data_IF_128815956997
#
_entry.id   IF_128815956997
#
_cell.length_a   1.000
_cell.length_b   1.000
_cell.length_c   1.000
_cell.angle_alpha   90.00
_cell.angle_beta   90.00
_cell.angle_gamma   90.00
#
_symmetry.space_group_name_H-M   'P 1'
#
loop_
_entity.id
_entity.type
_entity.pdbx_description
1 polymer ?
#
# COMPACT_ATOMS: atom_id res chain seq x y z
N UNK A 1 -2.75 21.80 -5.52
CA UNK A 1 -1.98 20.60 -4.63
C UNK A 1 -0.73 20.46 -5.22
N UNK A 2 0.27 20.35 -4.62
CA UNK A 2 1.77 20.10 -4.89
C UNK A 2 1.79 18.69 -4.64
N UNK A 3 2.14 17.87 -6.32
CA UNK A 3 2.33 16.64 -6.03
C UNK A 3 4.52 15.87 -4.95
N UNK A 4 3.90 15.36 -4.15
CA UNK A 4 5.37 14.81 -3.57
C UNK A 4 6.43 14.31 -4.70
N UNK A 5 7.87 15.01 -4.63
CA UNK A 5 8.39 14.68 -5.64
C UNK A 5 9.88 13.38 -5.16
N UNK A 6 9.81 12.38 -5.26
CA UNK A 6 10.28 11.05 -5.54
C UNK A 6 11.90 11.92 -5.23
N UNK A 7 12.76 11.73 -3.72
CA UNK A 7 14.25 11.65 -4.10
C UNK A 7 13.92 9.95 -3.74
N UNK A 8 15.67 9.37 -4.39
CA UNK A 8 15.78 7.75 -4.25
C UNK A 8 15.46 7.84 -3.04
N UNK A 9 14.95 6.48 -3.01
CA UNK A 9 15.12 5.88 -1.45
C UNK A 9 15.49 6.30 -0.01
N UNK A 10 15.27 7.35 0.41
CA UNK A 10 15.54 7.59 1.90
C UNK A 10 15.39 6.93 2.58
N UNK A 11 16.22 5.86 3.44
CA UNK A 11 15.81 5.47 4.95
C UNK A 11 14.84 5.68 5.71
N UNK A 12 14.82 7.12 5.68
CA UNK A 12 13.87 8.26 6.28
C UNK A 12 12.91 8.80 6.00
N UNK A 13 12.02 8.27 4.77
CA UNK A 13 11.07 8.68 4.52
C UNK A 13 9.96 7.47 3.53
N UNK A 14 9.18 6.92 4.25
CA UNK A 14 8.26 5.72 3.96
C UNK A 14 7.13 6.09 3.28
N UNK A 15 6.22 5.72 2.63
CA UNK A 15 4.75 6.19 2.02
C UNK A 15 3.97 4.98 2.96
N UNK A 16 3.21 5.35 3.92
CA UNK A 16 1.87 4.94 4.78
C UNK A 16 0.77 4.77 3.91
N UNK A 17 0.73 4.08 3.08
CA UNK A 17 -0.52 3.90 2.86
C UNK A 17 -2.13 3.44 3.79
N UNK A 18 -3.15 4.15 3.55
CA UNK A 18 -4.10 3.70 4.77
C UNK A 18 -5.44 3.67 3.88
N UNK A 19 -5.97 2.20 4.43
CA UNK A 19 -7.60 1.90 3.77
C UNK A 19 -8.45 2.38 4.27
N UNK A 20 -9.45 2.85 3.38
CA UNK A 20 -10.78 3.55 3.75
C UNK A 20 -11.73 2.97 4.65
N UNK A 21 -11.54 1.29 4.03
CA UNK A 21 -12.85 0.30 4.12
C UNK A 21 -12.94 0.45 5.70
N UNK A 22 -12.50 1.20 6.81
CA UNK A 22 -12.85 0.74 8.10
C UNK A 22 -12.38 1.82 9.28
N UNK A 23 -12.28 2.76 8.75
CA UNK A 23 -11.57 4.58 9.51
C UNK A 23 -12.38 5.56 8.34
N UNK A 24 -12.84 6.53 9.55
CA UNK A 24 -13.31 7.82 8.97
C UNK A 24 -11.90 8.48 8.07
N UNK A 25 -11.91 8.50 6.90
CA UNK A 25 -10.76 9.12 5.96
C UNK A 25 -10.50 10.44 6.48
N UNK A 26 -9.28 10.78 7.04
CA UNK A 26 -8.66 12.36 7.46
C UNK A 26 -7.72 12.66 6.80
N UNK A 27 -7.35 11.61 5.43
CA UNK A 27 -6.47 12.35 4.83
C UNK A 27 -6.73 12.45 3.06
N UNK A 28 -5.68 12.97 2.63
CA UNK A 28 -5.68 12.71 0.76
C UNK A 28 -4.77 12.04 0.38
N UNK A 29 -5.13 11.12 -0.95
CA UNK A 29 -4.52 10.80 -1.59
C UNK A 29 -4.76 9.46 -0.72
N UNK A 30 -3.41 8.24 -1.23
CA UNK A 30 -2.99 7.29 -0.61
C UNK A 30 -2.82 6.81 0.52
N UNK A 31 -2.53 8.05 1.53
CA UNK A 31 -2.25 7.96 2.86
C UNK A 31 -1.33 8.94 2.90
N UNK A 32 -0.07 8.35 3.87
CA UNK A 32 0.51 9.90 4.49
C UNK A 32 2.07 9.46 3.84
N UNK A 33 3.44 10.31 4.20
CA UNK A 33 4.20 10.21 4.21
C UNK A 33 5.15 10.16 5.59
N UNK A 34 5.58 9.20 5.88
CA UNK A 34 6.04 9.24 7.21
C UNK A 34 7.54 9.37 7.68
N UNK A 35 7.86 10.67 8.03
CA UNK A 35 9.14 11.13 8.18
C UNK A 35 9.68 10.98 9.16
N UNK A 36 11.27 10.74 9.74
CA UNK A 36 12.18 10.16 10.60
C UNK A 36 12.38 11.22 11.54
N UNK A 37 12.53 10.95 13.12
CA UNK A 37 12.95 12.54 13.30
C UNK A 37 14.45 12.87 12.70
N UNK A 38 14.82 14.23 12.62
CA UNK A 38 15.70 15.18 11.67
C UNK A 38 15.48 14.56 10.18
N UNK A 39 14.68 14.13 9.73
CA UNK A 39 14.14 13.96 8.05
C UNK A 39 13.79 15.08 7.52
N UNK A 40 13.53 14.95 5.93
CA UNK A 40 12.69 16.33 5.27
C UNK A 40 12.14 15.86 3.82
N UNK A 41 11.00 16.92 3.70
CA UNK A 41 10.18 16.60 2.38
C UNK A 41 10.33 17.60 1.93
N UNK A 42 10.41 17.57 0.16
CA UNK A 42 10.31 18.31 -1.08
C UNK A 42 8.64 18.25 -1.40
N UNK A 43 8.58 19.61 -1.41
CA UNK A 43 6.79 19.54 -2.39
C UNK A 43 7.32 20.16 -3.66
N UNK A 44 6.87 19.47 -5.02
CA UNK A 44 6.93 20.86 -6.10
C UNK A 44 5.50 21.23 -6.38
N UNK A 45 5.78 22.58 -6.29
CA UNK A 45 4.57 23.68 -6.53
C UNK A 45 4.71 23.80 -8.31
N UNK A 46 4.16 23.36 -9.11
CA UNK A 46 4.14 24.12 -10.64
C UNK A 46 2.90 24.36 -11.35
N UNK A 47 1.72 24.32 -10.34
CA UNK A 47 0.06 24.31 -10.95
C UNK A 47 -0.21 25.81 -10.60
N UNK A 48 0.61 26.97 -9.98
CA UNK A 48 -0.02 27.99 -9.16
C UNK A 48 -1.22 29.14 -9.94
N UNK A 49 -2.44 28.72 -10.37
CA UNK A 49 -3.02 29.79 -11.14
C UNK A 49 -3.08 31.48 -11.30
N UNK A 50 -2.66 32.07 -10.03
CA UNK A 50 -2.92 33.46 -10.45
C UNK A 50 -1.76 34.33 -8.89
N UNK A 51 -0.76 35.16 -10.05
CA UNK A 51 0.12 35.47 -9.10
C UNK A 51 -0.63 36.27 -7.77
N UNK A 52 0.10 36.04 -6.58
CA UNK A 52 -0.73 36.51 -5.05
C UNK A 52 0.47 35.49 -4.11
N UNK A 53 0.27 36.60 -2.73
CA UNK A 53 0.39 35.64 -1.59
C UNK A 53 -0.35 34.59 -1.46
N UNK A 54 0.23 32.81 -0.97
CA UNK A 54 -0.54 32.06 -0.59
C UNK A 54 -0.12 31.53 1.02
N UNK A 55 -1.07 31.11 1.70
CA UNK A 55 -1.03 30.76 3.34
C UNK A 55 -0.49 29.18 2.91
N UNK A 56 0.42 28.95 3.22
CA UNK A 56 0.76 27.26 3.28
C UNK A 56 -0.01 26.92 4.42
N UNK A 57 -0.84 25.89 4.26
CA UNK A 57 -1.01 24.92 5.27
C UNK A 57 -0.49 23.49 5.24
N UNK A 58 0.20 23.01 6.33
CA UNK A 58 0.34 21.62 6.08
C UNK A 58 -0.39 20.61 7.02
N UNK A 59 -0.63 19.64 6.74
CA UNK A 59 -1.59 18.49 6.66
C UNK A 59 -0.76 17.38 7.41
N UNK A 60 -0.90 16.90 9.06
CA UNK A 60 -0.14 16.30 9.63
C UNK A 60 -0.56 15.45 10.74
N UNK A 61 -0.24 13.91 10.77
CA UNK A 61 -0.58 13.17 11.89
C UNK A 61 0.63 12.69 12.81
N UNK A 62 0.34 13.82 13.89
CA UNK A 62 1.67 12.86 14.86
C UNK A 62 0.94 11.33 15.40
N UNK A 63 2.42 10.67 15.50
CA UNK A 63 2.42 9.29 16.07
C UNK A 63 2.84 9.03 17.21
N UNK A 64 3.24 10.73 18.10
CA UNK A 64 3.66 10.60 19.61
C UNK A 64 2.71 12.03 19.97
N UNK A 65 3.03 11.68 21.44
CA UNK A 65 2.68 12.74 22.32
C UNK A 65 3.99 13.69 22.85
N UNK A 66 4.59 13.68 21.58
CA UNK A 66 5.46 14.80 21.64
C UNK A 66 5.16 16.00 20.58
N UNK A 67 5.61 17.36 20.64
CA UNK A 67 5.52 18.19 19.59
C UNK A 67 6.24 18.34 18.50
N UNK A 68 6.22 18.52 17.27
CA UNK A 68 7.52 18.85 15.91
C UNK A 68 7.97 19.94 15.53
N UNK A 69 8.94 20.22 15.82
CA UNK A 69 9.12 21.80 14.81
C UNK A 69 9.37 21.41 13.39
N UNK A 70 8.88 22.47 12.06
CA UNK A 70 9.12 22.06 11.02
C UNK A 70 10.46 23.74 10.55
N UNK A 71 11.77 23.21 9.96
CA UNK A 71 12.40 24.23 9.41
C UNK A 71 11.62 24.76 8.39
N UNK A 72 11.01 25.14 7.79
CA UNK A 72 10.84 25.46 6.07
C UNK A 72 11.44 26.29 5.06
N UNK A 73 11.80 26.21 4.22
CA UNK A 73 12.60 26.89 2.88
C UNK A 73 11.47 26.77 1.52
N UNK A 74 11.15 28.10 1.34
CA UNK A 74 10.79 28.07 -0.09
C UNK A 74 11.60 28.89 -0.91
N UNK A 75 12.15 27.98 -1.97
CA UNK A 75 13.01 28.44 -3.12
C UNK A 75 12.51 28.44 -4.70
N UNK A 76 12.70 29.48 -5.55
CA UNK A 76 12.33 29.53 -6.58
C UNK A 76 13.05 28.77 -7.75
N UNK A 77 12.78 27.66 -8.52
CA UNK A 77 14.38 27.29 -9.13
C UNK A 77 14.18 27.83 -10.79
N UNK A 78 13.35 29.24 -10.81
CA UNK A 78 13.60 30.07 -11.63
C UNK A 78 13.30 31.79 -11.42
N UNK A 79 14.23 32.22 -11.56
CA UNK A 79 13.94 34.04 -11.31
C UNK A 79 12.70 34.56 -11.55
N UNK A 80 11.31 34.52 -10.74
CA UNK A 80 10.04 35.47 -10.96
C UNK A 80 10.40 36.51 -11.71
N UNK A 81 9.60 36.63 -12.68
CA UNK A 81 9.33 37.61 -13.49
C UNK A 81 8.44 38.80 -13.89
N UNK A 82 7.30 38.59 -13.14
CA UNK A 82 6.24 39.13 -12.47
C UNK A 82 6.70 40.70 -11.62
N UNK A 83 5.86 41.61 -11.81
CA UNK A 83 6.01 42.59 -11.35
C UNK A 83 5.74 42.61 -9.62
N UNK A 84 4.84 41.91 -9.54
CA UNK A 84 4.11 41.26 -8.63
C UNK A 84 5.18 40.84 -7.39
N UNK A 85 5.78 39.22 -7.66
CA UNK A 85 6.91 38.35 -6.61
C UNK A 85 8.05 38.51 -7.32
N UNK A 86 8.67 39.54 -8.67
CA UNK A 86 9.72 39.50 -8.80
C UNK A 86 10.95 40.60 -8.27
N UNK A 87 10.42 41.31 -7.31
CA UNK A 87 10.86 42.10 -5.84
C UNK A 87 11.10 41.20 -4.62
N UNK A 88 10.73 40.18 -4.32
CA UNK A 88 10.39 39.30 -3.72
C UNK A 88 11.95 38.42 -2.82
N UNK A 89 12.80 38.41 -4.01
CA UNK A 89 13.37 37.56 -3.96
C UNK A 89 15.33 38.62 -3.13
N UNK A 90 15.44 38.08 -1.95
CA UNK A 90 16.61 38.36 -1.09
C UNK A 90 16.13 36.82 -0.40
N UNK A 91 17.38 35.83 -0.45
CA UNK A 91 17.56 34.58 0.12
C UNK A 91 16.72 33.66 0.32
N UNK A 92 17.17 32.67 0.76
CA UNK A 92 16.25 31.33 1.06
C UNK A 92 15.34 31.75 2.26
N UNK A 93 14.20 32.46 2.62
CA UNK A 93 13.60 32.80 3.81
C UNK A 93 13.39 31.18 4.39
N UNK A 94 14.50 30.65 5.19
CA UNK A 94 14.50 29.83 6.59
C UNK A 94 13.54 30.08 7.30
N UNK A 95 12.24 29.38 8.07
CA UNK A 95 11.85 29.96 9.31
C UNK A 95 11.62 28.54 9.78
N UNK A 96 11.14 28.64 11.19
CA UNK A 96 10.56 27.76 11.98
C UNK A 96 9.11 27.35 12.18
N UNK A 97 8.30 26.46 12.49
CA UNK A 97 7.22 26.46 12.73
C UNK A 97 6.84 25.21 13.51
N UNK A 98 6.10 25.50 14.62
CA UNK A 98 6.00 24.14 15.65
C UNK A 98 4.73 23.64 15.43
N UNK A 99 4.91 22.01 15.46
CA UNK A 99 3.55 21.19 15.05
C UNK A 99 3.00 20.56 16.13
N UNK A 100 2.29 21.35 16.68
CA UNK A 100 1.54 20.65 18.20
C UNK A 100 1.26 19.33 18.02
N UNK A 101 1.28 18.28 19.23
CA UNK A 101 0.86 16.91 18.98
C UNK A 101 -0.46 16.83 19.03
N UNK A 102 -1.31 18.01 19.50
CA UNK A 102 -3.25 17.61 19.57
C UNK A 102 -3.43 17.94 17.84
N UNK A 103 -2.46 18.49 17.32
CA UNK A 103 -3.15 18.91 15.97
C UNK A 103 -3.38 18.02 14.96
N UNK A 104 -3.80 18.19 13.78
CA UNK A 104 -3.78 17.83 12.30
C UNK A 104 -3.74 18.36 11.12
N UNK A 105 -3.31 19.75 11.38
CA UNK A 105 -2.82 20.67 10.76
C UNK A 105 -2.14 22.30 11.49
N UNK A 106 -1.14 22.56 10.40
CA UNK A 106 -0.90 24.03 11.08
C UNK A 106 -1.03 24.91 9.76
N UNK A 107 -1.44 26.14 10.12
CA UNK A 107 -1.32 26.94 9.13
C UNK A 107 0.46 27.93 9.61
N UNK A 108 1.47 27.97 8.34
CA UNK A 108 2.55 28.18 8.48
C UNK A 108 2.44 29.58 8.48
N UNK A 109 3.47 30.43 9.43
CA UNK A 109 2.89 31.83 9.91
C UNK A 109 3.70 32.73 8.73
N UNK A 110 4.60 32.19 7.88
CA UNK A 110 5.00 33.12 6.54
C UNK A 110 4.44 32.54 5.14
N UNK A 111 3.64 33.55 4.51
CA UNK A 111 2.68 33.21 3.43
C UNK A 111 3.76 33.70 2.40
N UNK A 112 3.83 32.87 1.06
CA UNK A 112 4.73 33.32 -0.08
C UNK A 112 4.14 33.56 -1.19
N UNK A 113 4.88 34.80 -1.99
CA UNK A 113 4.03 35.03 -3.20
C UNK A 113 4.64 34.23 -3.85
N UNK A 114 3.46 33.16 -4.85
CA UNK A 114 3.72 32.15 -5.59
C UNK A 114 3.32 32.66 -7.23
N UNK A 115 3.95 33.00 -8.20
CA UNK A 115 3.56 32.91 -9.42
C UNK A 115 3.32 31.79 -10.25
N UNK A 116 2.44 32.04 -11.69
CA UNK A 116 2.14 31.30 -12.68
C UNK A 116 3.18 30.67 -13.25
N UNK A 117 3.48 29.03 -14.31
CA UNK A 117 4.33 29.00 -14.90
C UNK A 117 5.97 28.89 -13.80
N UNK A 118 5.88 29.34 -12.88
CA UNK A 118 7.02 29.39 -12.38
C UNK A 118 7.09 28.04 -11.45
N UNK A 119 8.16 27.36 -11.19
CA UNK A 119 8.63 25.67 -10.55
C UNK A 119 8.98 26.45 -9.19
N UNK A 120 8.34 26.07 -8.29
CA UNK A 120 8.63 26.16 -6.81
C UNK A 120 9.21 24.81 -6.16
N UNK A 121 9.88 24.60 -5.21
CA UNK A 121 10.16 23.82 -4.22
C UNK A 121 10.14 24.18 -2.47
N UNK A 122 8.58 23.81 -1.90
CA UNK A 122 8.85 23.89 -0.31
C UNK A 122 9.60 22.55 0.12
N UNK A 123 10.41 22.99 1.07
CA UNK A 123 11.63 22.04 1.93
C UNK A 123 11.20 22.04 2.93
N UNK A 124 11.44 20.71 3.76
CA UNK A 124 10.80 21.14 5.11
C UNK A 124 11.22 19.97 5.96
N UNK A 125 12.13 20.40 6.77
CA UNK A 125 12.77 19.42 7.60
C UNK A 125 12.54 19.18 9.05
N UNK A 126 11.85 18.18 9.59
CA UNK A 126 10.96 18.00 10.38
C UNK A 126 11.77 17.20 11.55
N UNK A 127 11.68 17.44 13.11
CA UNK A 127 12.39 16.64 13.84
C UNK A 127 11.91 17.34 15.34
N UNK A 128 11.88 16.69 16.32
CA UNK A 128 11.00 16.45 17.90
C UNK A 128 11.25 18.25 18.07
N UNK A 129 10.23 19.03 18.71
CA UNK A 129 10.55 19.85 18.99
C UNK A 129 11.29 20.00 20.71
N UNK A 130 12.13 21.12 20.96
CA UNK A 130 13.46 21.18 22.02
C UNK A 130 13.77 19.90 22.28
N UNK A 131 14.24 18.88 21.33
CA UNK A 131 15.01 17.88 22.05
C UNK A 131 16.04 18.20 21.00
N UNK A 132 17.39 17.53 22.26
CA UNK A 132 18.81 18.04 21.41
C UNK A 132 18.95 16.47 20.91
N UNK A 133 18.75 15.24 21.44
CA UNK A 133 19.26 13.87 20.55
C UNK A 133 18.33 13.75 19.72
N UNK A 134 18.31 12.98 18.87
CA UNK A 134 17.37 12.32 17.43
C UNK A 134 16.95 11.11 18.03
N UNK A 135 15.94 10.61 17.56
CA UNK A 135 14.95 9.34 18.38
C UNK A 135 15.43 8.54 17.32
N UNK A 136 15.59 7.45 16.78
CA UNK A 136 15.76 6.41 15.87
C UNK A 136 14.63 5.76 15.67
N UNK A 137 13.70 5.80 16.52
CA UNK A 137 12.49 5.49 16.41
C UNK A 137 11.32 6.04 16.71
N UNK A 138 11.32 7.58 16.30
CA UNK A 138 10.53 8.52 16.63
C UNK A 138 10.26 9.19 14.89
N UNK A 139 8.50 8.98 15.02
CA UNK A 139 8.27 9.45 13.31
C UNK A 139 6.96 10.45 13.24
N UNK A 140 6.63 11.35 12.25
CA UNK A 140 5.70 11.84 11.95
C UNK A 140 4.79 11.62 11.08
N UNK A 141 3.81 11.61 10.66
CA UNK A 141 3.22 11.14 9.62
C UNK A 141 2.61 12.76 8.71
N UNK A 142 2.89 12.53 7.49
CA UNK A 142 2.52 14.33 6.66
C UNK A 142 1.29 13.61 5.51
N UNK A 143 0.79 14.28 5.50
CA UNK A 143 -0.92 14.44 4.86
C UNK A 143 -0.01 15.00 3.44
N UNK A 144 -0.25 16.51 3.43
CA UNK A 144 -0.33 17.09 2.34
C UNK A 144 0.23 18.59 2.90
N UNK A 145 0.55 19.22 1.45
CA UNK A 145 0.78 20.79 1.71
C UNK A 145 0.04 21.49 0.72
N UNK A 146 -0.84 22.47 1.46
CA UNK A 146 -1.94 23.25 0.59
C UNK A 146 -2.24 24.54 0.49
N UNK A 147 -1.73 24.91 -0.83
CA UNK A 147 -1.54 26.56 -1.01
C UNK A 147 -2.84 27.45 -0.87
N UNK A 148 -3.41 28.00 0.49
CA UNK A 148 -4.77 28.68 0.51
C UNK A 148 -4.60 30.04 -0.03
N UNK A 149 -5.18 30.30 -1.39
CA UNK A 149 -5.19 31.65 -1.39
C UNK A 149 -5.76 32.72 -0.49
N UNK A 150 -4.55 34.16 -0.55
CA UNK A 150 -5.06 35.24 -0.06
C UNK A 150 -6.21 35.59 -1.13
N UNK A 151 -7.67 35.38 -0.66
CA UNK A 151 -8.86 36.15 -1.23
C UNK A 151 -8.91 37.60 -1.08
N UNK A 152 -8.51 38.51 -0.25
CA UNK A 152 -8.46 39.94 -0.06
C UNK A 152 -7.46 40.66 -1.07
N UNK A 153 -6.79 39.86 -1.85
CA UNK A 153 -5.34 40.53 -2.95
C UNK A 153 -6.21 39.74 -4.02
N UNK A 154 -7.55 39.79 -4.65
CA UNK A 154 -8.18 39.28 -5.56
C UNK A 154 -8.94 40.48 -6.40
N UNK A 155 -9.09 41.03 -7.27
CA UNK A 155 -9.70 41.98 -8.39
C UNK A 155 -11.36 41.93 -7.95
N UNK A 156 -12.03 42.20 -6.84
CA UNK A 156 -13.18 42.47 -6.49
C UNK A 156 -13.73 41.44 -5.33
N UNK A 157 -12.86 41.48 -4.43
CA UNK A 157 -12.48 41.25 -2.64
C UNK A 157 -11.79 42.21 -2.14
N UNK A 158 -11.46 42.62 -2.86
CA UNK A 158 -10.38 44.67 -2.47
C UNK A 158 -11.32 46.20 -2.56
N UNK A 159 -11.21 46.76 -1.33
CA UNK A 159 -11.74 47.98 -1.53
C UNK A 159 -13.12 48.13 -1.17
N UNK A 160 -13.82 49.74 -1.21
CA UNK A 160 -15.11 49.68 -0.45
C UNK A 160 -16.16 48.56 -1.05
N UNK A 161 -16.40 48.35 -2.36
CA UNK A 161 -17.55 47.50 -2.64
C UNK A 161 -17.18 45.94 -2.72
N UNK A 162 -16.14 45.91 -2.37
CA UNK A 162 -15.59 44.15 -1.99
C UNK A 162 -15.99 44.37 -0.07
N UNK A 163 -15.97 44.65 0.39
CA UNK A 163 -16.24 44.85 1.88
C UNK A 163 -17.40 43.58 2.28
N UNK A 164 -18.36 43.99 1.58
CA UNK A 164 -19.71 42.90 1.88
C UNK A 164 -19.19 41.44 1.46
N UNK A 165 -18.86 41.27 0.49
CA UNK A 165 -18.13 39.76 0.24
C UNK A 165 -17.41 39.20 1.01
N UNK A 166 -15.90 40.29 1.21
CA UNK A 166 -15.36 39.69 2.04
C UNK A 166 -15.99 39.65 3.87
N UNK A 167 -16.71 40.15 4.55
CA UNK A 167 -17.51 40.31 5.36
C UNK A 167 -18.32 38.69 5.50
N UNK A 168 -18.82 38.31 4.66
CA UNK A 168 -19.38 37.24 4.70
C UNK A 168 -18.51 36.08 4.77
N UNK A 169 -17.71 36.05 3.66
CA UNK A 169 -16.50 35.36 3.41
C UNK A 169 -15.85 34.88 5.25
N UNK A 170 -15.38 35.62 5.74
CA UNK A 170 -15.20 35.93 7.02
C UNK A 170 -16.02 35.36 8.25
N UNK A 171 -17.47 35.92 8.09
CA UNK A 171 -18.26 35.82 9.13
C UNK A 171 -18.91 34.28 8.63
N UNK A 172 -19.22 34.09 7.59
CA UNK A 172 -19.49 32.22 7.55
C UNK A 172 -18.57 31.11 7.74
N UNK A 173 -17.07 31.83 7.88
CA UNK A 173 -15.96 31.07 8.03
C UNK A 173 -15.57 29.91 6.59
N UNK A 174 -16.32 30.87 5.53
CA UNK A 174 -16.49 29.48 4.47
C UNK A 174 -14.96 29.32 4.06
N UNK A 175 -13.87 29.46 4.30
CA UNK A 175 -12.22 29.00 3.87
C UNK A 175 -12.08 27.98 5.07
N UNK A 176 -12.16 27.86 6.20
CA UNK A 176 -12.45 26.71 6.99
C UNK A 176 -12.76 25.55 6.92
N UNK A 177 -13.41 25.06 5.66
CA UNK A 177 -13.57 23.78 5.26
C UNK A 177 -12.50 23.00 4.64
N UNK A 178 -11.76 24.13 4.24
CA UNK A 178 -10.31 23.74 2.99
C UNK A 178 -8.92 23.45 4.80
N UNK A 179 -9.28 23.22 5.45
CA UNK A 179 -8.43 23.52 6.86
C UNK A 179 -7.86 21.87 7.11
N UNK A 180 -9.04 21.01 6.87
CA UNK A 180 -9.08 19.47 6.85
C UNK A 180 -9.50 18.77 5.28
N UNK A 181 -8.90 17.72 5.25
CA UNK A 181 -9.19 16.28 4.31
C UNK A 181 -10.34 15.32 5.11
N UNK A 182 -11.26 14.93 3.85
CA UNK A 182 -11.82 15.45 2.56
C UNK A 182 -12.39 16.93 3.50
N UNK A 183 -12.54 17.71 2.49
CA UNK A 183 -13.74 19.51 2.87
C UNK A 183 -14.80 18.58 2.96
N UNK A 184 -15.60 19.24 3.58
CA UNK A 184 -17.03 19.01 4.00
C UNK A 184 -17.98 19.68 2.80
N UNK A 185 -18.86 19.51 2.14
CA UNK A 185 -20.31 19.97 1.65
C UNK A 185 -19.97 21.77 2.40
N UNK A 186 -20.05 22.37 1.24
CA UNK A 186 -19.91 23.89 1.78
C UNK A 186 -21.58 24.11 1.65
N UNK A 187 -21.54 25.36 2.72
CA UNK A 187 -23.57 25.77 2.69
C UNK A 187 -23.38 26.99 1.17
N UNK A 188 -24.81 27.26 0.88
CA UNK A 188 -24.91 27.62 -0.58
C UNK A 188 -24.94 29.24 -0.83
N UNK A 189 -24.37 30.19 0.02
CA UNK A 189 -23.98 31.31 0.56
C UNK A 189 -22.58 31.09 0.75
N UNK A 190 -21.49 30.37 0.76
CA UNK A 190 -19.91 30.18 0.71
C UNK A 190 -19.59 29.19 -0.60
N UNK A 191 -20.51 28.44 -1.00
CA UNK A 191 -20.53 27.77 -2.59
C UNK A 191 -20.16 28.88 -3.54
N UNK A 192 -20.98 30.28 -3.63
CA UNK A 192 -21.16 31.34 -4.18
C UNK A 192 -19.77 31.80 -4.32
N UNK A 193 -19.60 32.38 -3.17
CA UNK A 193 -18.25 33.14 -3.11
C UNK A 193 -17.20 32.60 -3.20
N UNK A 194 -17.21 31.33 -3.12
CA UNK A 194 -16.26 30.49 -2.97
C UNK A 194 -15.83 29.94 -4.70
N UNK A 195 -17.03 30.10 -5.31
CA UNK A 195 -16.52 29.77 -7.08
C UNK A 195 -16.56 31.25 -7.59
N UNK A 196 -16.75 32.38 -7.09
CA UNK A 196 -15.97 33.50 -7.54
C UNK A 196 -14.86 33.52 -7.10
N UNK A 197 -14.28 33.50 -6.36
CA UNK A 197 -12.93 33.78 -6.18
C UNK A 197 -12.06 32.26 -6.97
N UNK A 198 -12.89 31.41 -7.26
CA UNK A 198 -12.24 30.25 -8.30
C UNK A 198 -12.26 31.05 -9.96
N UNK A 199 -13.56 31.26 -9.89
CA UNK A 199 -13.74 32.21 -10.98
C UNK A 199 -12.50 33.13 -11.58
N UNK A 200 -12.19 33.90 -10.74
CA UNK A 200 -11.30 35.20 -10.61
C UNK A 200 -9.51 34.47 -11.11
N UNK A 201 -9.39 33.84 -9.85
CA UNK A 201 -8.19 32.99 -10.08
C UNK A 201 -7.97 32.03 -11.53
N UNK A 202 -8.63 31.50 -11.82
CA UNK A 202 -8.85 30.97 -12.99
C UNK A 202 -9.02 31.18 -14.66
N UNK A 203 -9.88 32.87 -14.54
CA UNK A 203 -10.23 33.06 -15.79
C UNK A 203 -11.57 32.11 -15.99
N UNK A 204 -12.27 31.84 -14.81
CA UNK A 204 -13.65 30.83 -15.40
C UNK A 204 -13.68 29.50 -14.55
N UNK A 205 -14.48 28.73 -15.15
CA UNK A 205 -14.65 27.38 -14.42
C UNK A 205 -13.22 26.61 -15.05
N UNK A 206 -12.84 25.20 -13.95
CA UNK A 206 -12.12 24.92 -14.59
C UNK A 206 -12.53 22.98 -15.42
N UNK A 207 -11.73 22.72 -16.49
CA UNK A 207 -12.71 21.68 -16.91
C UNK A 207 -12.46 20.26 -16.17
N UNK A 208 -13.56 19.47 -16.12
CA UNK A 208 -13.57 18.04 -15.17
C UNK A 208 -12.24 17.36 -15.56
N UNK A 209 -11.91 17.00 -16.72
CA UNK A 209 -10.82 16.15 -17.37
C UNK A 209 -10.96 14.63 -16.66
N UNK A 210 -12.27 14.30 -16.38
CA UNK A 210 -12.61 12.64 -15.68
C UNK A 210 -11.77 11.99 -16.97
N UNK A 211 -11.67 10.60 -16.23
CA UNK A 211 -10.84 9.68 -16.51
C UNK A 211 -11.87 8.99 -17.50
N UNK A 212 -12.26 8.71 -18.74
CA UNK A 212 -12.92 7.79 -19.38
C UNK A 212 -13.19 6.37 -18.98
N UNK A 213 -12.13 5.56 -18.27
CA UNK A 213 -12.06 4.43 -18.10
C UNK A 213 -12.31 4.52 -16.38
N UNK A 214 -12.11 4.99 -15.87
CA UNK A 214 -12.14 5.20 -13.93
C UNK A 214 -13.77 6.19 -13.45
N UNK A 215 -14.18 7.00 -14.67
CA UNK A 215 -15.00 7.23 -14.26
C UNK A 215 -16.35 6.88 -14.90
N UNK A 216 -17.28 7.04 -13.85
CA UNK A 216 -19.33 6.83 -14.83
C UNK A 216 -19.32 7.75 -15.92
N UNK A 217 -19.03 9.04 -15.49
CA UNK A 217 -19.54 10.20 -16.28
C UNK A 217 -18.13 11.09 -16.54
N UNK A 218 -18.53 11.81 -18.07
CA UNK A 218 -17.43 13.31 -18.29
C UNK A 218 -17.51 14.47 -16.95
N UNK A 219 -19.13 14.29 -16.94
CA UNK A 219 -19.83 15.18 -16.12
C UNK A 219 -18.60 15.05 -14.40
N UNK A 220 -18.66 16.16 -13.45
CA UNK A 220 -18.51 16.22 -12.41
C UNK A 220 -18.99 17.28 -11.85
N UNK A 221 -18.93 16.92 -9.99
CA UNK A 221 -19.65 17.55 -9.34
C UNK A 221 -18.96 19.23 -9.27
N UNK A 222 -20.31 20.16 -9.56
CA UNK A 222 -19.71 22.12 -9.45
C UNK A 222 -18.90 21.97 -8.65
N UNK A 223 -18.87 22.13 -7.34
CA UNK A 223 -18.06 21.97 -6.39
C UNK A 223 -16.89 21.07 -6.49
N UNK A 224 -15.47 21.75 -6.24
CA UNK A 224 -14.57 20.94 -6.13
C UNK A 224 -14.31 20.11 -8.01
N UNK A 225 -15.20 19.61 -8.39
CA UNK A 225 -14.78 19.24 -9.04
C UNK A 225 -15.05 17.74 -9.55
N UNK A 226 -14.94 17.12 -8.24
CA UNK A 226 -14.99 15.67 -8.07
C UNK A 226 -15.82 14.47 -9.21
N UNK A 227 -14.55 13.92 -9.85
CA UNK A 227 -15.96 13.15 -10.77
C UNK A 227 -16.26 11.52 -10.18
N UNK A 228 -17.55 11.05 -10.62
CA UNK A 228 -18.03 9.74 -10.25
C UNK A 228 -17.32 8.68 -10.51
N UNK A 229 -16.19 8.17 -9.33
CA UNK A 229 -15.68 7.08 -10.00
C UNK A 229 -16.28 5.88 -9.77
N UNK A 230 -15.72 4.37 -10.40
CA UNK A 230 -16.20 3.06 -10.88
C UNK A 230 -15.47 2.60 -9.30
N UNK A 231 -15.78 1.53 -9.39
CA UNK A 231 -15.91 0.69 -8.13
C UNK A 231 -14.36 0.68 -7.77
N UNK A 232 -13.74 0.80 -6.55
CA UNK A 232 -12.75 0.63 -6.19
C UNK A 232 -11.58 1.88 -6.84
N UNK A 233 -11.99 2.95 -7.53
CA UNK A 233 -10.91 3.92 -7.88
C UNK A 233 -11.47 5.44 -7.44
N UNK A 234 -10.21 6.09 -7.40
CA UNK A 234 -10.12 7.56 -6.04
C UNK A 234 -9.67 8.52 -7.30
N UNK A 235 -9.38 9.82 -6.30
CA UNK A 235 -8.84 10.80 -7.38
C UNK A 235 -9.82 11.83 -7.82
N UNK A 236 -9.76 13.09 -7.97
CA UNK A 236 -10.75 13.57 -8.51
C UNK A 236 -11.20 13.39 -9.81
N UNK A 237 -10.03 13.15 -10.74
CA UNK A 237 -10.43 12.34 -11.89
C UNK A 237 -10.54 11.12 -12.61
N UNK A 238 -10.82 10.39 -10.90
CA UNK A 238 -10.96 8.62 -11.01
C UNK A 238 -9.83 8.13 -11.75
N UNK A 239 -8.94 8.51 -11.62
CA UNK A 239 -7.45 8.10 -12.99
C UNK A 239 -6.17 7.21 -11.98
N UNK A 240 -6.75 6.12 -11.12
CA UNK A 240 -6.11 5.57 -10.43
C UNK A 240 -7.03 4.47 -9.01
N UNK A 241 -6.23 3.38 -9.16
CA UNK A 241 -6.75 2.57 -8.08
C UNK A 241 -6.57 2.47 -6.12
N UNK A 242 -7.55 2.69 -6.24
CA UNK A 242 -7.79 3.15 -4.24
C UNK A 242 -6.68 1.88 -3.76
N UNK A 243 -5.96 2.42 -2.43
CA UNK A 243 -5.29 1.50 -1.53
C UNK A 243 -6.00 0.04 -1.17
N UNK A 244 -5.31 -1.07 -1.67
CA UNK A 244 -6.34 -2.66 -1.27
C UNK A 244 -6.07 -3.07 -2.79
N UNK A 245 -6.02 -2.25 -3.97
CA UNK A 245 -6.97 -2.33 -5.54
C UNK A 245 -5.85 -2.63 -6.33
N UNK A 246 -6.59 -3.43 -7.37
CA UNK A 246 -5.49 -3.60 -8.62
C UNK A 246 -6.12 -3.90 -10.11
N UNK A 247 -5.04 -3.44 -10.95
CA UNK A 247 -5.79 -3.36 -12.38
C UNK A 247 -6.92 -2.48 -12.89
N UNK A 248 -6.21 -1.50 -13.17
CA UNK A 248 -6.68 -0.22 -13.60
C UNK A 248 -7.39 -0.57 -14.90
N UNK A 249 -8.71 -0.62 -14.77
CA UNK A 249 -9.54 -0.67 -16.02
C UNK A 249 -11.10 -0.20 -16.50
N UNK A 250 -11.79 -0.67 -17.11
CA UNK A 250 -13.11 0.02 -17.68
C UNK A 250 -13.97 -0.76 -16.78
N UNK A 251 -14.19 -1.70 -15.86
CA UNK A 251 -14.47 -1.88 -14.59
C UNK A 251 -14.42 -1.49 -13.42
N UNK A 252 -13.62 -0.70 -13.68
CA UNK A 252 -12.94 -0.25 -12.24
C UNK A 252 -11.54 -1.26 -11.58
N UNK A 253 -11.14 -0.96 -10.50
CA UNK A 253 -9.82 -1.67 -10.07
C UNK A 253 -10.81 -2.76 -9.39
N UNK A 254 -9.51 -4.60 -9.22
CA UNK A 254 -9.91 -5.14 -8.40
C UNK A 254 -9.56 -5.17 -6.95
N UNK A 255 -10.38 -5.79 -5.89
CA UNK A 255 -9.47 -6.04 -4.42
C UNK A 255 -8.30 -6.97 -4.65
N UNK A 256 -7.23 -6.50 -3.98
CA UNK A 256 -5.99 -7.34 -3.48
C UNK A 256 -6.38 -8.86 -3.25
N UNK A 257 -7.01 -8.95 -1.91
CA UNK A 257 -7.76 -10.20 -1.33
C UNK A 257 -6.40 -10.74 -0.96
N UNK A 258 -5.43 -10.08 -0.30
CA UNK A 258 -4.15 -10.80 0.57
C UNK A 258 -4.50 -10.82 1.75
N UNK A 259 -3.99 -12.47 1.68
CA UNK A 259 -4.03 -13.18 3.18
C UNK A 259 -3.21 -12.51 4.20
N UNK A 260 -4.50 -12.64 5.40
CA UNK A 260 -4.09 -11.67 6.62
C UNK A 260 -2.84 -12.24 7.17
N UNK A 261 -3.34 -13.93 7.29
CA UNK A 261 -1.83 -14.78 7.83
C UNK A 261 -0.89 -15.20 7.09
N UNK A 262 -1.21 -15.26 5.48
CA UNK A 262 0.42 -15.51 5.12
C UNK A 262 0.69 -14.12 4.10
N UNK A 263 0.30 -13.31 3.96
CA UNK A 263 1.09 -11.58 3.53
C UNK A 263 1.22 -11.07 4.78
N UNK A 264 1.87 -10.29 4.14
CA UNK A 264 2.98 -9.01 5.29
C UNK A 264 1.77 -7.59 5.13
N UNK A 265 1.66 -7.41 4.16
CA UNK A 265 0.20 -6.56 4.11
C UNK A 265 -1.20 -6.78 3.35
N UNK A 266 -1.94 -5.64 3.46
CA UNK A 266 -3.24 -5.68 2.81
C UNK A 266 -3.25 -5.32 1.12
N UNK A 267 -2.23 -4.81 1.14
CA UNK A 267 -1.50 -3.98 -0.15
C UNK A 267 -0.99 -4.81 -1.31
N UNK A 268 -0.91 -4.78 -2.33
CA UNK A 268 -1.06 -5.25 -3.12
C UNK A 268 -0.03 -4.57 -4.66
N UNK A 269 0.66 -4.98 -5.56
CA UNK A 269 1.03 -4.59 -6.78
C UNK A 269 -0.36 -3.84 -7.50
N UNK A 270 0.18 -2.73 -7.75
CA UNK A 270 -1.26 -2.12 -8.68
C UNK A 270 -1.27 -2.71 -9.55
N UNK A 271 -0.93 -3.51 -10.37
CA UNK A 271 -1.05 -3.46 -11.96
C UNK A 271 -1.21 -5.10 -11.79
N UNK A 272 -0.42 -6.00 -11.35
CA UNK A 272 -0.54 -7.72 -11.14
C UNK A 272 -1.29 -8.05 -9.81
N UNK A 273 -1.39 -7.51 -9.18
CA UNK A 273 -2.39 -7.76 -7.75
C UNK A 273 -1.79 -8.70 -6.86
N UNK A 274 -0.30 -8.88 -6.99
CA UNK A 274 0.39 -9.93 -6.68
C UNK A 274 0.92 -9.33 -5.28
N UNK A 275 0.61 -10.17 -4.06
CA UNK A 275 0.66 -9.83 -3.02
C UNK A 275 1.96 -9.67 -1.82
N UNK A 276 2.75 -9.14 -1.15
CA UNK A 276 3.55 -9.55 -0.04
C UNK A 276 3.49 -10.86 0.28
N UNK A 277 3.98 -12.37 0.03
CA UNK A 277 4.12 -12.72 0.77
C UNK A 277 5.05 -13.16 2.02
N UNK A 278 4.96 -13.70 3.41
CA UNK A 278 5.44 -13.63 4.15
C UNK A 278 5.94 -15.16 4.21
N UNK A 279 7.51 -16.02 4.50
CA UNK A 279 8.19 -16.74 3.98
C UNK A 279 7.70 -17.87 4.33
N UNK A 280 8.05 -19.05 3.39
CA UNK A 280 7.08 -20.71 3.27
C UNK A 280 5.59 -20.00 2.43
N UNK A 281 5.15 -18.99 2.20
CA UNK A 281 3.43 -18.62 1.70
C UNK A 281 4.44 -18.22 0.00
N UNK A 282 2.77 -18.90 -0.22
CA UNK A 282 3.23 -18.05 -2.03
C UNK A 282 1.80 -18.21 -2.57
N UNK A 283 1.48 -17.81 -3.84
CA UNK A 283 0.12 -17.13 -5.09
C UNK A 283 0.18 -15.90 -4.84
N UNK A 284 -1.05 -15.30 -5.23
CA UNK A 284 -1.23 -14.11 -6.16
C UNK A 284 -1.87 -13.70 -4.54
N UNK A 285 -2.91 -14.47 -3.44
CA UNK A 285 -3.19 -13.93 -2.59
C UNK A 285 -2.30 -14.31 -1.33
N UNK A 286 -0.96 -15.03 -1.41
CA UNK A 286 -0.69 -15.27 -0.35
C UNK A 286 -1.16 -16.48 0.42
N UNK A 287 -1.68 -17.40 0.02
CA UNK A 287 -3.00 -18.01 0.69
C UNK A 287 -2.32 -19.74 0.89
N UNK A 288 -1.41 -19.75 0.20
CA UNK A 288 -0.87 -21.31 -0.21
C UNK A 288 0.72 -21.22 0.23
N UNK A 289 0.63 -22.47 0.34
CA UNK A 289 2.24 -22.92 1.04
C UNK A 289 3.05 -23.02 -0.04
N UNK A 290 4.30 -22.80 0.27
CA UNK A 290 5.77 -23.03 -1.06
C UNK A 290 5.57 -24.82 -1.37
N UNK A 291 6.09 -25.01 -2.55
CA UNK A 291 6.39 -26.06 -2.76
C UNK A 291 7.29 -27.02 -1.36
N UNK A 292 6.62 -28.04 -1.46
CA UNK A 292 7.04 -29.11 -0.62
C UNK A 292 7.06 -28.73 0.82
N UNK A 293 5.69 -27.33 1.30
CA UNK A 293 5.24 -27.38 1.79
C UNK A 293 3.83 -27.72 1.97
N UNK A 294 2.72 -27.80 2.94
CA UNK A 294 1.61 -27.98 3.48
C UNK A 294 1.19 -27.16 4.91
N UNK A 295 -0.29 -27.75 4.86
CA UNK A 295 -0.72 -26.90 5.74
C UNK A 295 -0.99 -25.63 6.39
N UNK A 296 -1.62 -24.79 5.29
CA UNK A 296 -1.53 -23.19 5.37
C UNK A 296 -2.72 -22.40 6.78
N UNK A 297 -2.42 -21.91 7.50
CA UNK A 297 -1.81 -20.82 7.49
C UNK A 297 -0.16 -21.19 7.84
N UNK A 298 -0.17 -22.45 9.26
CA UNK A 298 1.38 -22.97 9.45
C UNK A 298 1.40 -23.33 8.50
N UNK A 299 2.29 -23.17 7.34
CA UNK A 299 3.28 -23.83 6.30
C UNK A 299 3.97 -24.64 7.02
N UNK A 300 4.34 -26.36 6.49
CA UNK A 300 4.89 -27.92 7.54
C UNK A 300 5.79 -27.91 5.98
N UNK A 301 7.13 -27.74 6.38
CA UNK A 301 7.62 -29.36 5.17
C UNK A 301 6.90 -30.63 4.87
N UNK A 302 6.68 -31.27 3.95
CA UNK A 302 6.17 -32.29 3.24
C UNK A 302 6.94 -33.40 4.36
N UNK A 303 6.61 -34.51 4.80
CA UNK A 303 7.19 -35.58 5.94
C UNK A 303 6.84 -36.93 4.75
N UNK A 304 8.35 -36.76 4.13
CA UNK A 304 7.74 -37.77 3.49
C UNK A 304 8.69 -39.01 3.22
N UNK A 305 9.26 -39.10 4.44
CA UNK A 305 10.64 -40.75 4.67
C UNK A 305 11.51 -40.08 3.53
N UNK A 306 11.97 -39.00 2.77
CA UNK A 306 12.83 -38.78 1.74
C UNK A 306 12.36 -39.25 0.53
N UNK A 307 11.47 -39.87 0.51
CA UNK A 307 11.12 -41.07 -0.90
C UNK A 307 9.89 -39.94 -1.80
N UNK A 308 9.39 -38.83 -1.60
CA UNK A 308 8.43 -37.82 -2.38
C UNK A 308 9.25 -36.26 -1.64
N UNK A 309 8.84 -35.57 -2.90
CA UNK A 309 9.74 -34.13 -2.08
C UNK A 309 8.30 -33.03 -2.22
N UNK A 310 7.06 -33.78 -2.75
CA UNK A 310 6.17 -33.11 -3.04
C UNK A 310 4.77 -33.88 -2.52
N UNK A 311 4.02 -32.80 -1.96
CA UNK A 311 2.78 -33.17 -0.84
C UNK A 311 1.58 -32.63 -1.18
N UNK A 312 0.39 -33.42 -0.78
CA UNK A 312 -0.69 -32.47 -1.53
C UNK A 312 -0.98 -31.12 -0.38
N UNK A 313 -0.80 -29.74 -0.73
CA UNK A 313 -0.58 -28.81 0.40
C UNK A 313 -2.08 -28.66 1.40
N UNK A 314 -3.12 -29.73 1.36
CA UNK A 314 -4.27 -29.12 2.47
C UNK A 314 -4.18 -30.63 3.05
N UNK A 315 -3.73 -31.88 2.53
CA UNK A 315 -3.59 -33.20 3.12
C UNK A 315 -2.72 -33.66 3.83
N UNK A 316 -1.35 -33.03 3.30
CA UNK A 316 0.32 -33.50 3.62
C UNK A 316 0.43 -34.77 2.83
N UNK A 317 -0.76 -35.67 2.31
CA UNK A 317 -0.36 -36.93 1.61
C UNK A 317 0.52 -36.85 0.43
N UNK A 318 1.72 -37.47 0.48
CA UNK A 318 2.77 -36.96 -0.33
C UNK A 318 2.51 -38.25 -1.85
N UNK A 319 2.94 -36.79 -2.75
CA UNK A 319 3.01 -37.64 -4.17
C UNK A 319 3.79 -38.36 -4.89
N UNK A 320 3.77 -39.30 -5.84
CA UNK A 320 4.55 -40.18 -6.16
C UNK A 320 5.77 -40.19 -5.27
N UNK A 321 5.25 -41.10 -4.65
CA UNK A 321 6.10 -41.91 -3.72
C UNK A 321 7.38 -43.17 -4.44
N UNK A 322 8.63 -42.71 -4.69
CA UNK A 322 9.93 -42.95 -5.11
C UNK A 322 10.16 -44.48 -4.29
N UNK A 323 11.31 -45.31 -4.74
CA UNK A 323 12.04 -46.32 -4.28
C UNK A 323 10.56 -47.57 -4.18
N UNK A 324 9.86 -47.96 -4.85
CA UNK A 324 8.45 -49.08 -4.26
C UNK A 324 7.80 -48.70 -3.42
N UNK A 325 7.79 -47.22 -2.56
CA UNK A 325 7.22 -47.11 -1.19
C UNK A 325 5.84 -46.60 -1.55
N UNK A 326 4.97 -46.50 -0.54
CA UNK A 326 3.64 -45.91 -0.38
C UNK A 326 3.02 -45.80 1.05
N UNK A 327 1.92 -45.36 0.95
CA UNK A 327 1.54 -44.75 2.42
C UNK A 327 1.38 -42.99 2.22
N UNK A 328 0.66 -42.78 2.93
CA UNK A 328 0.86 -41.45 3.17
C UNK A 328 1.86 -40.75 3.06
N UNK A 329 2.83 -40.90 4.12
CA UNK A 329 4.41 -40.33 4.20
C UNK A 329 5.33 -41.22 3.40
N UNK A 330 5.01 -41.97 2.35
CA UNK A 330 6.09 -43.09 1.57
C UNK A 330 6.45 -43.95 3.14
N UNK A 331 5.66 -44.47 3.82
CA UNK A 331 6.12 -44.98 4.95
C UNK A 331 6.33 -46.42 4.90
N UNK A 332 5.69 -47.35 4.07
CA UNK A 332 5.58 -48.71 3.84
C UNK A 332 6.16 -48.93 2.59
N UNK A 333 6.30 -49.97 1.88
CA UNK A 333 6.64 -50.43 0.67
C UNK A 333 5.25 -51.07 -0.21
N UNK A 334 5.22 -50.79 -1.31
CA UNK A 334 4.50 -51.16 -2.06
C UNK A 334 4.33 -52.58 -2.39
N UNK A 335 3.11 -53.40 -2.47
CA UNK A 335 2.52 -54.64 -2.35
C UNK A 335 3.67 -55.56 -3.42
N UNK A 336 4.03 -56.65 -3.19
CA UNK A 336 5.08 -57.20 -3.42
C UNK A 336 6.82 -56.85 -3.06
N UNK A 337 6.95 -55.83 -2.39
CA UNK A 337 7.78 -55.54 -1.76
C UNK A 337 8.11 -55.49 -0.09
N UNK A 338 9.02 -55.72 0.35
CA UNK A 338 9.29 -55.63 2.07
C UNK A 338 10.68 -55.00 2.44
N UNK A 339 10.55 -54.34 3.31
CA UNK A 339 11.92 -53.75 4.28
C UNK A 339 11.22 -52.65 4.83
N UNK A 340 12.07 -52.01 5.25
CA UNK A 340 11.35 -50.34 6.20
C UNK A 340 12.08 -49.13 5.66
N UNK A 341 10.95 -48.48 4.84
CA UNK A 341 11.50 -47.55 4.23
C UNK A 341 11.21 -45.99 5.10
N UNK A 342 11.33 -46.08 6.08
CA UNK A 342 11.48 -44.96 7.38
C UNK A 342 12.57 -44.69 7.38
N UNK A 343 12.97 -42.96 6.97
CA UNK A 343 13.90 -42.06 6.80
C UNK A 343 14.65 -42.90 7.97
N UNK A 344 16.40 -42.80 7.77
CA UNK A 344 17.05 -43.18 9.24
C UNK A 344 17.38 -44.59 9.43
N UNK A 345 15.72 -45.44 9.01
CA UNK A 345 16.07 -46.95 9.66
C UNK A 345 17.71 -47.60 8.53
N UNK A 346 18.06 -46.84 7.57
CA UNK A 346 19.17 -47.82 6.82
C UNK A 346 18.34 -48.92 5.76
N UNK A 347 17.62 -49.30 5.73
CA UNK A 347 16.33 -49.89 4.81
C UNK A 347 16.25 -49.46 4.05
N UNK A 348 16.13 -50.58 2.55
CA UNK A 348 15.55 -50.03 1.56
C UNK A 348 14.62 -51.12 1.12
N UNK A 349 13.62 -50.40 0.25
CA UNK A 349 12.09 -51.18 -0.19
C UNK A 349 12.94 -52.73 -0.94
N UNK A 350 12.93 -53.34 -0.88
CA UNK A 350 13.38 -54.51 -1.78
C UNK A 350 12.01 -55.62 -2.38
N UNK A 351 12.34 -56.23 -3.92
CA UNK A 351 11.31 -57.20 -4.30
C UNK A 351 11.74 -58.29 -3.18
N UNK A 352 9.79 -58.98 -2.91
CA UNK A 352 9.79 -59.92 -2.35
C UNK A 352 10.36 -61.26 -3.15
N UNK A 353 11.78 -61.82 -1.86
CA UNK A 353 12.54 -63.44 -2.34
C UNK A 353 11.54 -64.18 -2.27
N UNK A 354 10.12 -64.41 -2.90
CA UNK A 354 9.31 -65.16 -3.17
C UNK A 354 9.39 -65.94 -4.68
N UNK A 355 9.57 -67.21 -5.14
CA UNK A 355 9.69 -67.95 -5.91
C UNK A 355 9.02 -67.09 -7.23
N UNK A 356 9.44 -67.20 -8.00
CA UNK A 356 9.12 -66.31 -9.65
C UNK A 356 9.60 -64.98 -9.72
N UNK A 357 9.52 -64.20 -10.61
CA UNK A 357 9.60 -62.68 -11.04
C UNK A 357 8.06 -62.16 -10.85
N UNK A 358 7.64 -61.17 -10.44
CA UNK A 358 6.42 -60.03 -10.34
C UNK A 358 6.27 -60.38 -11.51
N UNK A 359 4.91 -60.30 -11.94
CA UNK A 359 4.56 -60.53 -13.46
C UNK A 359 4.52 -61.72 -14.39
N UNK A 360 5.15 -63.33 -14.08
CA UNK A 360 5.42 -64.10 -14.76
C UNK A 360 4.09 -64.69 -13.85
N UNK A 361 4.24 -66.30 -14.56
CA UNK A 361 3.16 -67.22 -14.26
C UNK A 361 3.61 -67.79 -12.81
N UNK A 362 4.53 -68.15 -12.73
CA UNK A 362 5.22 -68.34 -11.34
C UNK A 362 5.05 -67.71 -10.09
N UNK A 363 4.87 -66.66 -10.39
CA UNK A 363 5.15 -65.69 -8.88
C UNK A 363 3.47 -65.54 -8.82
N UNK A 364 3.23 -66.26 -7.17
CA UNK A 364 1.78 -66.28 -6.75
C UNK A 364 1.90 -65.80 -5.39
N UNK A 365 3.31 -64.93 -4.97
CA UNK A 365 2.75 -64.21 -3.86
C UNK A 365 2.23 -62.97 -3.97
N UNK A 366 1.57 -62.14 -3.09
CA UNK A 366 0.99 -61.30 -2.83
C UNK A 366 1.71 -60.14 -2.10
N UNK A 367 2.20 -60.47 -1.30
CA UNK A 367 3.01 -59.62 -0.38
C UNK A 367 3.73 -60.38 0.55
N UNK A 368 4.96 -59.87 1.20
CA UNK A 368 5.74 -60.31 2.16
C UNK A 368 6.06 -59.53 3.28
N UNK A 369 6.61 -60.30 4.27
CA UNK A 369 7.37 -59.88 5.82
C UNK A 369 8.60 -60.17 6.06
N UNK A 370 9.22 -59.54 7.00
CA UNK A 370 10.39 -60.33 7.60
C UNK A 370 9.79 -61.47 9.21
N UNK A 371 9.96 -62.61 9.59
CA UNK A 371 9.43 -62.99 10.88
C UNK A 371 10.42 -62.56 12.04
N UNK A 372 9.69 -62.05 12.95
CA UNK A 372 10.00 -61.32 14.20
C UNK A 372 11.25 -62.23 14.69
N UNK A 373 11.19 -63.42 14.96
CA UNK A 373 12.40 -63.84 15.71
C UNK A 373 13.62 -63.93 14.62
N UNK A 374 13.22 -64.72 13.71
CA UNK A 374 14.31 -65.43 12.57
C UNK A 374 14.79 -64.40 11.43
N UNK A 375 14.02 -63.50 11.38
CA UNK A 375 14.39 -62.57 10.53
C UNK A 375 14.41 -62.61 9.25
N UNK A 376 13.53 -64.05 8.90
CA UNK A 376 13.27 -64.52 7.66
C UNK A 376 12.31 -63.74 6.83
N UNK A 377 12.60 -63.68 5.35
CA UNK A 377 11.52 -63.05 4.66
C UNK A 377 10.57 -64.43 4.24
N UNK A 378 8.87 -63.61 4.69
CA UNK A 378 7.81 -65.16 4.48
C UNK A 378 6.80 -64.73 3.36
N UNK A 379 6.66 -64.69 2.45
CA UNK A 379 5.64 -65.29 1.52
C UNK A 379 4.68 -65.09 1.90
N UNK A 380 3.49 -64.20 1.38
CA UNK A 380 1.87 -64.40 1.44
C UNK A 380 1.79 -65.22 0.06
N UNK A 381 0.96 -66.14 -0.04
CA UNK A 381 0.71 -66.85 -1.14
C UNK A 381 -0.75 -65.63 -1.39
N UNK A 382 -1.00 -65.87 -2.73
CA UNK A 382 -2.35 -65.33 -3.46
C UNK A 382 -3.37 -66.86 -2.99
N UNK A 383 -4.91 -66.55 -3.03
CA UNK A 383 -5.70 -67.39 -3.02
C UNK A 383 -5.28 -68.42 -3.41
N UNK A 384 -5.45 -69.78 -3.16
CA UNK A 384 -5.21 -71.31 -3.45
C UNK A 384 -3.71 -71.60 -3.71
N UNK A 385 -2.65 -70.70 -3.51
CA UNK A 385 -1.26 -71.17 -3.09
C UNK A 385 -1.22 -71.35 -1.98
N UNK A 386 0.14 -72.10 -1.55
CA UNK A 386 0.84 -72.14 -0.59
C UNK A 386 2.20 -72.42 -0.53
N UNK A 387 3.21 -71.95 -0.25
CA UNK A 387 4.40 -72.47 0.23
C UNK A 387 4.65 -73.19 1.56
N UNK A 388 6.08 -73.84 1.17
CA UNK A 388 6.69 -74.38 2.48
C UNK A 388 8.06 -73.84 2.84
#
# INVERSE_FOLDING_TARGET
RAKLCRCPAQLDVEEVVRDSARRMVTWTGLGFARVRDGAGLTFRVDNVPYPMDYELLLRYEPESAEDWEAVVSVRSQVLPTSSRCGNLLPSEQMYREILPHSQRYVLLSRPFCFEPSTPYEVTMRLQRAGVTQRHPGAFILIDSLVLLPRVSELPGFHGAEAAVRQEELERYQCLEVFLMAPPHPLAQACARLVCSVSALMHGGALPCQCDPQGSRSSECQVQGGQCECKPHIIGRRCDRCAPGSYGFGPLGCSSCTCSPEGSVSQLCDKVSGQCQCQPGTVGRQCDQCQASHWGFPACRPCQCNGHAEECDPWTGTCLHCRDHTSGRHCERCQDGYYGNPVLGSGQQCRPCPCPGYPGTQHYHGSACHADDETHHIVCICAPGYAGE
#
